data_IF_993689124615
#
_entry.id   IF_993689124615
#
_cell.length_a   1.000
_cell.length_b   1.000
_cell.length_c   1.000
_cell.angle_alpha   90.00
_cell.angle_beta   90.00
_cell.angle_gamma   90.00
#
_symmetry.space_group_name_H-M   'P 1'
#
loop_
_entity.id
_entity.type
_entity.pdbx_description
1 polymer ?
#
# COMPACT_ATOMS: atom_id res chain seq x y z
N UNK A 1 -19.64 -10.28 -25.86
CA UNK A 1 -18.14 -10.97 -25.79
C UNK A 1 -17.28 -10.20 -24.63
N UNK A 2 -17.12 -11.01 -23.64
CA UNK A 2 -16.41 -10.72 -22.25
C UNK A 2 -14.85 -10.83 -23.25
N UNK A 3 -14.24 -9.59 -23.10
CA UNK A 3 -12.50 -10.32 -23.84
C UNK A 3 -12.29 -10.63 -22.45
N UNK A 4 -11.86 -11.70 -22.24
CA UNK A 4 -10.90 -12.35 -21.56
C UNK A 4 -9.02 -11.21 -21.09
N UNK A 5 -9.22 -11.03 -19.86
CA UNK A 5 -8.32 -10.05 -19.94
C UNK A 5 -6.99 -11.06 -19.26
N UNK A 6 -6.35 -11.58 -20.28
CA UNK A 6 -5.73 -12.58 -19.73
C UNK A 6 -4.10 -11.49 -19.80
N UNK A 7 -4.46 -9.85 -19.24
CA UNK A 7 -3.00 -9.01 -19.40
C UNK A 7 -1.80 -10.19 -18.37
N UNK A 8 -0.64 -10.20 -19.35
CA UNK A 8 0.58 -10.78 -18.34
C UNK A 8 1.06 -10.54 -17.22
N UNK A 9 1.40 -10.87 -16.30
CA UNK A 9 1.76 -9.68 -15.21
C UNK A 9 2.63 -9.04 -15.09
N UNK A 10 3.51 -8.93 -16.33
CA UNK A 10 4.84 -7.99 -16.18
C UNK A 10 4.60 -6.74 -16.77
N UNK A 11 3.20 -6.91 -17.40
CA UNK A 11 2.57 -5.51 -17.68
C UNK A 11 1.61 -4.85 -17.26
N UNK A 12 1.00 -5.59 -15.87
CA UNK A 12 1.04 -4.66 -14.55
C UNK A 12 1.85 -4.66 -13.48
N UNK A 13 2.85 -5.21 -13.49
CA UNK A 13 4.03 -5.31 -12.26
C UNK A 13 5.40 -4.76 -13.03
N UNK A 14 5.99 -3.70 -13.55
CA UNK A 14 7.23 -3.62 -14.03
C UNK A 14 8.24 -3.06 -13.16
N UNK A 15 9.29 -3.95 -13.24
CA UNK A 15 10.52 -3.70 -11.86
C UNK A 15 11.13 -2.83 -12.87
N UNK A 16 11.50 -2.67 -13.65
CA UNK A 16 12.58 -1.47 -14.14
C UNK A 16 11.48 -0.01 -14.06
N UNK A 17 10.13 -0.35 -14.67
CA UNK A 17 9.16 0.95 -13.88
C UNK A 17 9.45 1.61 -12.39
N UNK A 18 9.39 0.25 -11.90
CA UNK A 18 9.01 0.62 -10.18
C UNK A 18 10.53 1.05 -9.77
N UNK A 19 11.73 0.02 -10.29
CA UNK A 19 12.82 0.70 -9.64
C UNK A 19 13.30 2.42 -9.85
N UNK A 20 13.17 2.91 -11.38
CA UNK A 20 13.59 4.11 -11.79
C UNK A 20 12.10 4.77 -11.10
N UNK A 21 10.94 4.37 -10.46
CA UNK A 21 10.16 5.32 -9.94
C UNK A 21 11.00 5.82 -9.13
N UNK A 22 10.96 4.63 -7.74
CA UNK A 22 11.91 4.56 -6.65
C UNK A 22 13.03 5.69 -6.59
N UNK A 23 13.92 5.37 -7.91
CA UNK A 23 15.46 6.11 -7.70
C UNK A 23 15.20 7.58 -8.01
N UNK A 24 14.50 7.98 -8.97
CA UNK A 24 13.81 9.15 -9.45
C UNK A 24 13.29 9.93 -8.35
N UNK A 25 12.38 9.61 -7.83
CA UNK A 25 11.57 9.41 -6.35
C UNK A 25 12.48 10.73 -5.68
N UNK A 26 12.10 12.16 -4.85
CA UNK A 26 12.66 12.57 -4.07
C UNK A 26 11.23 13.31 -3.41
N UNK A 27 11.66 13.24 -1.51
CA UNK A 27 10.70 13.96 -0.70
C UNK A 27 10.15 15.10 -0.99
N UNK A 28 9.03 15.82 -1.50
CA UNK A 28 8.36 16.43 -2.15
C UNK A 28 8.67 17.37 -1.06
N UNK A 29 9.03 18.59 -1.90
CA UNK A 29 8.92 20.42 -1.12
C UNK A 29 7.38 20.22 -0.49
N UNK A 30 7.60 21.45 0.77
CA UNK A 30 6.44 22.53 0.74
C UNK A 30 5.28 22.24 -0.67
N UNK A 31 5.47 23.21 -1.42
CA UNK A 31 4.89 23.28 -2.62
C UNK A 31 4.38 22.23 -3.13
N UNK A 32 4.80 21.48 -3.73
CA UNK A 32 4.86 19.81 -4.06
C UNK A 32 3.72 18.86 -3.19
N UNK A 33 4.26 18.92 -1.95
CA UNK A 33 3.53 18.61 -1.29
C UNK A 33 2.00 18.67 -0.84
N UNK A 34 1.75 20.16 -0.44
CA UNK A 34 0.84 21.43 -1.11
C UNK A 34 -0.50 20.83 -2.22
N UNK A 35 0.61 20.73 -3.33
CA UNK A 35 0.01 20.32 -4.34
C UNK A 35 -1.08 18.89 -4.11
N UNK A 36 -0.07 17.90 -3.83
CA UNK A 36 -0.46 16.46 -3.54
C UNK A 36 -1.45 16.07 -2.24
N UNK A 37 -1.21 16.88 -1.19
CA UNK A 37 -2.30 16.83 -0.68
C UNK A 37 -3.81 17.39 -1.14
N UNK A 38 -3.40 18.62 -1.79
CA UNK A 38 -4.89 19.15 -2.50
C UNK A 38 -5.59 18.00 -3.07
N UNK A 39 -4.79 17.72 -4.21
CA UNK A 39 -5.08 16.77 -5.01
C UNK A 39 -5.97 15.31 -4.35
N UNK A 40 -5.45 14.79 -3.56
CA UNK A 40 -6.17 13.64 -2.66
C UNK A 40 -6.97 13.72 -1.36
N UNK A 41 -7.17 14.87 -1.45
CA UNK A 41 -7.94 15.90 -0.93
C UNK A 41 -9.48 15.78 -1.95
N UNK A 42 -9.43 15.93 -3.25
CA UNK A 42 -10.41 15.78 -4.13
C UNK A 42 -11.30 14.33 -4.89
N UNK A 43 -10.29 13.37 -3.79
CA UNK A 43 -10.88 12.08 -3.29
C UNK A 43 -10.33 11.52 -5.13
N UNK A 44 -9.42 12.07 -6.17
CA UNK A 44 -8.65 11.01 -6.99
C UNK A 44 -7.64 10.39 -6.77
N UNK A 45 -6.94 9.63 -7.14
CA UNK A 45 -6.23 8.52 -6.98
C UNK A 45 -4.58 9.21 -6.69
N UNK A 46 -3.72 8.50 -6.50
CA UNK A 46 -2.19 9.28 -6.88
C UNK A 46 -2.06 7.76 -7.75
N UNK A 47 -1.23 8.55 -8.82
CA UNK A 47 0.04 7.92 -9.72
C UNK A 47 0.95 7.01 -8.59
N UNK A 48 2.28 6.12 -9.81
CA UNK A 48 3.19 5.74 -9.02
C UNK A 48 4.19 6.57 -8.33
N UNK A 49 4.54 7.35 -9.11
CA UNK A 49 5.43 8.62 -8.96
C UNK A 49 4.80 9.50 -7.61
N UNK A 50 4.16 9.76 -7.80
CA UNK A 50 3.26 10.62 -6.89
C UNK A 50 3.25 10.03 -5.08
N UNK A 51 3.09 8.68 -4.91
CA UNK A 51 3.38 7.56 -4.42
C UNK A 51 4.08 7.60 -3.70
N UNK A 52 5.26 7.07 -4.66
CA UNK A 52 6.83 7.05 -4.63
C UNK A 52 7.63 8.20 -3.79
N UNK A 53 6.80 9.93 -4.12
CA UNK A 53 7.04 10.81 -3.20
C UNK A 53 6.85 10.72 -1.97
N UNK A 54 5.47 10.80 -1.54
CA UNK A 54 4.88 10.98 -0.18
C UNK A 54 5.40 9.62 0.63
N UNK A 55 6.17 8.26 0.14
CA UNK A 55 6.43 7.23 0.68
C UNK A 55 8.11 8.24 1.22
N UNK A 56 9.02 9.19 1.19
CA UNK A 56 10.25 9.51 0.91
C UNK A 56 9.85 10.94 2.33
N UNK A 57 8.55 11.38 2.66
CA UNK A 57 8.57 12.54 3.89
C UNK A 57 8.66 11.88 5.03
N UNK A 58 9.81 12.60 5.91
CA UNK A 58 10.24 12.34 6.62
C UNK A 58 10.44 13.29 7.81
N UNK A 59 10.02 14.50 7.58
CA UNK A 59 9.85 15.66 8.37
C UNK A 59 8.18 15.64 9.40
N UNK A 60 8.79 16.49 10.37
CA UNK A 60 7.85 15.86 11.49
C UNK A 60 6.17 16.99 11.07
N UNK A 61 6.55 17.97 10.75
CA UNK A 61 5.66 19.18 10.10
C UNK A 61 4.85 18.23 9.00
N UNK A 62 5.51 18.29 8.07
CA UNK A 62 5.31 17.22 6.55
C UNK A 62 4.41 15.89 7.06
N UNK A 63 4.94 15.18 7.87
CA UNK A 63 3.84 14.20 8.36
C UNK A 63 2.53 14.21 9.23
N UNK A 64 2.75 14.82 9.83
CA UNK A 64 1.62 15.49 10.36
C UNK A 64 0.82 15.86 9.13
N UNK A 65 0.63 16.69 8.34
CA UNK A 65 0.17 17.54 7.37
C UNK A 65 -0.23 15.84 6.26
N UNK A 66 0.36 15.21 6.27
CA UNK A 66 0.04 13.88 5.43
C UNK A 66 -0.86 12.99 6.17
N UNK A 67 -0.89 13.22 7.71
CA UNK A 67 -1.85 11.72 8.60
C UNK A 67 -2.76 12.72 8.78
N UNK A 68 -3.19 14.42 8.79
CA UNK A 68 -4.69 14.53 8.89
C UNK A 68 -5.12 14.45 7.74
N UNK A 69 -4.71 14.78 6.31
CA UNK A 69 -4.90 14.47 4.95
C UNK A 69 -5.54 13.33 4.83
N UNK A 70 -5.21 12.33 5.65
CA UNK A 70 -5.41 10.75 5.75
C UNK A 70 -6.41 10.38 6.28
N UNK A 71 -6.61 11.18 7.84
CA UNK A 71 -7.84 11.22 8.78
C UNK A 71 -8.86 11.98 7.98
N UNK A 72 -8.91 12.91 7.30
CA UNK A 72 -10.19 13.71 6.28
C UNK A 72 -10.47 12.95 5.63
N UNK A 73 -9.76 12.19 4.47
CA UNK A 73 -10.27 11.25 3.15
C UNK A 73 -10.83 10.19 4.15
N UNK A 74 -10.25 9.27 5.05
CA UNK A 74 -11.46 8.04 5.92
C UNK A 74 -12.46 8.82 6.49
N UNK A 75 -12.30 9.99 6.94
CA UNK A 75 -13.47 10.10 7.37
C UNK A 75 -14.59 10.84 6.76
N UNK A 76 -14.09 11.17 5.49
CA UNK A 76 -15.19 11.88 4.92
C UNK A 76 -15.77 10.45 3.64
N UNK A 77 -14.79 9.50 3.59
CA UNK A 77 -15.87 8.23 2.74
C UNK A 77 -16.13 7.29 3.61
N UNK A 78 -15.49 6.96 5.14
CA UNK A 78 -15.30 5.83 5.65
C UNK A 78 -16.47 6.29 6.61
N UNK A 79 -16.54 7.59 7.67
CA UNK A 79 -17.02 8.61 8.44
C UNK A 79 -16.04 7.56 10.13
N UNK A 80 -16.67 7.79 11.17
CA UNK A 80 -16.12 6.60 11.79
C UNK A 80 -16.62 5.41 12.03
N UNK A 81 -17.05 4.86 11.08
CA UNK A 81 -17.00 3.32 10.79
C UNK A 81 -15.91 2.28 11.45
N UNK A 82 -15.74 1.74 11.74
CA UNK A 82 -14.65 0.56 11.91
C UNK A 82 -15.52 -1.05 11.78
N UNK A 83 -15.06 -1.54 10.68
CA UNK A 83 -15.31 -2.89 10.71
C UNK A 83 -14.74 -4.11 11.08
N UNK A 84 -15.62 -5.09 12.38
CA UNK A 84 -15.02 -6.22 13.32
C UNK A 84 -15.31 -7.40 12.20
N UNK A 85 -14.02 -8.30 12.54
CA UNK A 85 -13.88 -9.50 11.58
C UNK A 85 -13.17 -10.36 12.93
N UNK A 86 -13.55 -11.55 12.92
CA UNK A 86 -12.53 -12.60 13.81
C UNK A 86 -11.95 -13.53 12.52
N UNK A 87 -10.79 -14.12 12.77
CA UNK A 87 -10.28 -15.32 11.90
C UNK A 87 -10.30 -16.62 12.35
N UNK A 88 -11.04 -17.52 11.76
CA UNK A 88 -10.88 -18.81 12.30
C UNK A 88 -9.83 -19.51 11.46
N UNK A 89 -8.62 -20.28 12.03
CA UNK A 89 -7.84 -20.98 11.50
C UNK A 89 -8.32 -22.25 11.48
N UNK A 90 -8.94 -23.18 11.05
CA UNK A 90 -8.99 -24.58 11.35
C UNK A 90 -7.55 -25.54 11.21
N UNK A 91 -7.11 -24.68 9.76
CA UNK A 91 -5.42 -26.18 9.84
C UNK A 91 -4.11 -24.74 9.87
N UNK A 92 -3.59 -25.25 10.69
CA UNK A 92 -2.08 -24.94 10.15
C UNK A 92 -1.10 -25.88 9.41
N UNK A 93 -1.73 -26.37 9.13
CA UNK A 93 -0.86 -27.89 7.60
C UNK A 93 -0.79 -27.21 6.62
N UNK A 94 0.61 -26.92 6.34
CA UNK A 94 0.79 -26.32 4.90
C UNK A 94 2.05 -26.76 3.76
N UNK A 95 1.69 -26.93 2.94
CA UNK A 95 3.29 -27.70 1.66
C UNK A 95 4.48 -26.30 1.26
N UNK A 96 3.71 -25.19 1.67
CA UNK A 96 4.71 -24.20 1.24
C UNK A 96 5.89 -24.06 2.46
N UNK A 97 6.75 -23.35 2.11
CA UNK A 97 8.10 -23.11 2.98
C UNK A 97 8.12 -21.46 2.77
N UNK A 98 7.58 -20.70 3.32
CA UNK A 98 7.39 -19.22 2.97
C UNK A 98 8.01 -18.97 4.55
N UNK A 99 9.65 -18.60 4.09
CA UNK A 99 10.33 -17.93 4.89
C UNK A 99 10.03 -16.88 6.29
N UNK A 100 8.72 -15.93 6.21
CA UNK A 100 8.34 -15.24 6.83
C UNK A 100 6.84 -16.06 7.98
N UNK A 101 6.68 -17.19 7.35
CA UNK A 101 5.44 -18.01 7.76
C UNK A 101 5.76 -19.05 9.11
N UNK A 102 5.13 -19.07 10.34
CA UNK A 102 5.19 -19.58 11.21
C UNK A 102 4.89 -21.26 10.54
N UNK A 103 3.72 -21.34 9.65
CA UNK A 103 2.88 -22.58 9.40
C UNK A 103 3.80 -23.25 8.02
N UNK A 104 5.09 -22.64 7.53
CA UNK A 104 5.99 -23.51 7.02
C UNK A 104 6.63 -24.53 7.21
N UNK A 105 6.22 -25.79 6.45
CA UNK A 105 6.68 -27.09 6.40
C UNK A 105 7.44 -27.70 7.24
N UNK A 106 8.96 -26.88 6.88
CA UNK A 106 9.78 -26.88 7.45
C UNK A 106 9.85 -26.68 9.56
N UNK A 107 8.94 -25.72 9.85
CA UNK A 107 8.92 -25.55 10.93
C UNK A 107 7.91 -27.17 12.28
N UNK A 108 9.24 -28.09 12.28
CA UNK A 108 8.69 -29.08 13.25
C UNK A 108 8.35 -28.76 14.30
N UNK A 109 8.32 -27.68 15.08
CA UNK A 109 8.40 -27.39 16.62
C UNK A 109 6.62 -26.60 16.62
N UNK A 110 6.01 -26.71 15.69
CA UNK A 110 4.81 -26.95 15.61
C UNK A 110 3.82 -27.85 16.15
N UNK A 111 2.56 -27.75 16.90
CA UNK A 111 2.02 -28.76 17.31
C UNK A 111 0.56 -28.74 16.05
N UNK A 112 0.33 -29.72 15.60
CA UNK A 112 0.00 -29.76 13.78
C UNK A 112 -1.64 -30.65 14.17
#
# INVERSE_FOLDING_TARGET
MMATHDVPAAEIINEDEISRTLDEARAPDQARLDDLLAKTRSLEGLSLTEAAELMLVEEPEALESLFETAREIKHRIYGNRIVLFAPLYISNECVGNCLYCSFRRDNTELER
#
